data_IF_446157761225
#
_entry.id   IF_446157761225
#
_cell.length_a   1.000
_cell.length_b   1.000
_cell.length_c   1.000
_cell.angle_alpha   90.00
_cell.angle_beta   90.00
_cell.angle_gamma   90.00
#
_symmetry.space_group_name_H-M   'P 1'
#
loop_
_entity.id
_entity.type
_entity.pdbx_description
1 polymer ?
#
# COMPACT_ATOMS: atom_id res chain seq x y z
N UNK A 1 17.82 11.65 -2.60
CA UNK A 1 18.53 11.03 -3.11
C UNK A 1 18.54 9.32 -2.66
N UNK A 2 18.22 8.56 -3.84
CA UNK A 2 18.10 6.83 -3.59
C UNK A 2 19.14 6.25 -2.67
N UNK A 3 18.75 5.56 -1.45
CA UNK A 3 19.92 4.93 -0.67
C UNK A 3 19.07 3.35 -0.67
N UNK A 4 20.41 2.62 0.01
CA UNK A 4 20.12 1.19 -0.33
C UNK A 4 21.24 0.66 0.86
N UNK A 5 20.26 -0.26 1.84
CA UNK A 5 20.92 -1.22 2.61
C UNK A 5 20.57 -2.73 2.66
N UNK A 6 21.22 -3.11 2.10
CA UNK A 6 21.94 -4.67 1.54
C UNK A 6 20.20 -4.67 0.68
N UNK A 7 18.99 -5.51 1.18
CA UNK A 7 17.94 -5.64 0.29
C UNK A 7 16.95 -3.87 0.50
N UNK A 8 16.67 -3.66 1.67
CA UNK A 8 16.29 -2.54 2.26
C UNK A 8 16.52 -1.21 1.26
N UNK A 9 15.46 -0.36 1.21
CA UNK A 9 15.37 0.84 0.54
C UNK A 9 15.92 1.95 1.68
N UNK A 10 17.38 1.53 2.38
CA UNK A 10 17.90 2.37 3.53
C UNK A 10 17.45 2.06 4.54
N UNK A 11 17.81 2.62 5.49
CA UNK A 11 17.98 2.50 6.63
C UNK A 11 15.99 2.32 7.59
N UNK A 12 15.95 1.78 8.37
CA UNK A 12 14.73 1.95 9.08
C UNK A 12 14.01 2.95 9.60
N UNK A 13 14.51 3.80 10.36
CA UNK A 13 14.08 5.03 10.61
C UNK A 13 13.91 6.27 9.68
N UNK A 14 14.94 5.95 8.01
CA UNK A 14 14.42 7.00 6.98
C UNK A 14 13.16 6.17 6.49
N UNK A 15 13.40 4.90 5.95
CA UNK A 15 12.23 4.45 5.67
C UNK A 15 10.55 4.70 6.23
N UNK A 16 10.69 4.81 7.95
CA UNK A 16 9.70 5.20 8.58
C UNK A 16 9.56 6.60 8.66
N UNK A 17 10.16 7.60 8.68
CA UNK A 17 10.74 8.59 8.69
C UNK A 17 9.60 9.34 7.82
N UNK A 18 9.79 8.53 6.18
CA UNK A 18 9.33 8.53 4.90
C UNK A 18 7.89 8.22 4.35
N UNK A 19 7.46 7.17 4.97
CA UNK A 19 6.40 6.77 5.05
C UNK A 19 5.21 7.66 6.41
N UNK A 20 5.70 8.24 7.48
CA UNK A 20 4.81 9.10 8.15
C UNK A 20 4.88 9.99 7.30
N UNK A 21 5.72 10.71 6.99
CA UNK A 21 5.94 12.40 6.17
C UNK A 21 4.72 12.41 5.20
N UNK A 22 4.39 11.14 4.34
CA UNK A 22 3.63 11.10 3.31
C UNK A 22 2.29 10.65 3.79
N UNK A 23 2.56 9.77 4.92
CA UNK A 23 0.59 9.22 5.32
C UNK A 23 -0.03 10.77 6.03
N UNK A 24 0.87 11.86 6.76
CA UNK A 24 0.88 12.95 7.64
C UNK A 24 0.44 14.11 6.74
N UNK A 25 0.88 13.90 4.94
CA UNK A 25 1.19 15.58 4.35
C UNK A 25 -0.44 15.43 4.07
N UNK A 26 -1.29 16.86 4.51
CA UNK A 26 -2.91 16.72 4.18
C UNK A 26 -2.80 17.07 2.34
N UNK A 27 -1.78 17.60 1.76
CA UNK A 27 -1.47 17.80 -0.03
C UNK A 27 -1.52 16.29 -0.79
N UNK A 28 -0.60 15.08 0.17
CA UNK A 28 -0.75 13.71 -0.62
C UNK A 28 -2.19 12.78 -0.12
N UNK A 29 -2.59 12.63 -1.29
CA UNK A 29 -4.23 11.63 -1.38
C UNK A 29 -4.07 10.30 -1.40
N UNK A 30 -2.95 10.01 -1.64
CA UNK A 30 -2.66 8.41 -1.81
C UNK A 30 -1.48 8.13 -1.92
N UNK A 31 -1.09 7.15 -1.02
CA UNK A 31 0.51 6.47 -0.90
C UNK A 31 0.49 5.32 -1.68
N UNK A 32 1.63 5.57 -2.83
CA UNK A 32 1.73 3.92 -3.35
C UNK A 32 2.76 3.19 -2.93
N UNK A 33 2.78 2.21 -2.54
CA UNK A 33 4.27 1.66 -2.43
C UNK A 33 4.66 1.43 -3.49
N UNK A 34 6.16 1.37 -3.89
CA UNK A 34 6.86 1.30 -4.78
C UNK A 34 7.36 0.49 -5.07
N UNK A 35 7.56 -1.10 -4.26
CA UNK A 35 7.22 -2.36 -4.87
C UNK A 35 7.38 -3.05 -3.51
N UNK A 36 7.29 -4.58 -3.30
CA UNK A 36 6.93 -5.69 -2.31
C UNK A 36 8.15 -5.80 -1.94
N UNK A 37 8.64 -6.94 -1.28
CA UNK A 37 9.92 -7.12 -0.74
C UNK A 37 9.94 -7.96 0.71
N UNK A 38 11.00 -7.50 1.71
CA UNK A 38 11.01 -7.63 2.71
C UNK A 38 11.29 -6.18 3.67
N UNK A 39 10.65 -6.00 4.63
CA UNK A 39 10.90 -4.73 5.62
C UNK A 39 10.32 -3.97 5.79
N UNK A 40 8.79 -4.21 5.42
CA UNK A 40 7.55 -3.05 6.27
C UNK A 40 7.39 -3.83 7.36
N UNK A 41 7.19 -5.09 7.77
CA UNK A 41 7.20 -5.40 9.37
C UNK A 41 8.29 -4.52 9.94
N UNK A 42 9.19 -4.79 9.78
CA UNK A 42 9.88 -4.23 10.52
C UNK A 42 9.63 -2.64 10.95
N UNK A 43 8.68 -1.79 10.44
CA UNK A 43 8.58 -0.83 10.71
C UNK A 43 7.30 -0.67 11.61
N UNK A 44 6.53 -1.90 11.51
CA UNK A 44 5.05 -1.92 12.41
C UNK A 44 5.18 -1.37 13.67
N UNK A 45 6.25 -1.93 14.92
CA UNK A 45 6.56 -1.33 16.24
C UNK A 45 6.61 0.37 16.71
N UNK A 46 7.13 0.85 15.79
CA UNK A 46 7.06 2.16 15.87
C UNK A 46 6.39 2.91 14.98
N UNK A 47 4.95 2.19 14.22
CA UNK A 47 4.19 3.45 13.29
C UNK A 47 2.58 3.43 14.59
N UNK A 48 2.71 4.43 15.03
CA UNK A 48 1.32 5.16 15.87
C UNK A 48 -0.05 5.22 14.71
N UNK A 49 -0.60 4.26 14.43
CA UNK A 49 -1.69 3.89 13.50
C UNK A 49 -2.83 5.33 13.60
N UNK A 50 -2.66 5.54 15.37
CA UNK A 50 -3.52 6.76 15.54
C UNK A 50 -3.92 8.51 14.92
N UNK A 51 -1.85 8.37 14.64
CA UNK A 51 -1.93 9.66 14.42
C UNK A 51 -1.62 9.31 12.75
N UNK A 52 -1.93 8.54 11.67
CA UNK A 52 -2.64 9.01 10.83
C UNK A 52 -3.74 9.05 10.23
N UNK A 53 -3.24 10.79 9.74
CA UNK A 53 -4.37 10.63 8.98
C UNK A 53 -5.00 9.67 7.50
N UNK A 54 -6.39 9.49 7.69
CA UNK A 54 -7.13 8.54 6.59
C UNK A 54 -6.98 8.90 5.37
N UNK A 55 -6.03 7.59 4.96
CA UNK A 55 -5.89 8.60 2.92
C UNK A 55 -5.57 6.94 2.47
N UNK A 56 -5.56 6.68 1.30
CA UNK A 56 -5.59 5.45 0.57
C UNK A 56 -3.66 4.84 0.42
N UNK A 57 -3.75 3.95 1.51
CA UNK A 57 -2.56 2.84 0.92
C UNK A 57 -2.48 2.20 0.10
N UNK A 58 -1.51 2.07 -0.89
CA UNK A 58 -2.05 1.07 -2.02
C UNK A 58 -0.30 0.35 -2.07
N UNK A 59 -0.75 -0.92 -1.97
CA UNK A 59 0.07 -2.21 -2.44
C UNK A 59 0.07 -3.39 -1.76
N UNK A 60 0.81 -4.42 -2.32
CA UNK A 60 0.39 -5.85 -2.06
C UNK A 60 1.83 -6.28 -1.84
N UNK A 61 1.54 -7.87 -1.49
CA UNK A 61 2.69 -8.43 -0.44
C UNK A 61 3.02 -8.22 0.86
N UNK A 62 4.42 -7.90 1.21
CA UNK A 62 5.09 -7.61 2.20
C UNK A 62 4.43 -6.34 2.90
N UNK A 63 3.45 -5.30 2.06
CA UNK A 63 2.59 -4.42 2.41
C UNK A 63 1.42 -4.72 2.87
N UNK A 64 1.10 -6.17 3.16
CA UNK A 64 0.20 -6.80 4.10
C UNK A 64 -0.06 -6.47 5.42
N UNK A 65 1.68 -6.08 6.01
CA UNK A 65 1.53 -5.89 7.47
C UNK A 65 1.47 -4.92 7.45
N UNK A 66 1.17 -3.34 6.44
CA UNK A 66 1.05 -1.74 7.02
C UNK A 66 -1.00 -2.29 6.44
N UNK A 67 -1.31 -2.79 5.58
CA UNK A 67 -2.91 -3.48 5.84
C UNK A 67 -3.76 -3.33 6.93
N UNK A 68 -2.66 -4.78 7.45
CA UNK A 68 -3.56 -5.15 8.56
C UNK A 68 -2.85 -4.00 10.12
N UNK A 69 -1.82 -3.15 9.70
CA UNK A 69 -1.83 -2.34 10.93
C UNK A 69 -3.44 -1.34 11.14
N UNK A 70 -3.28 -0.93 9.54
CA UNK A 70 -4.44 0.28 9.59
C UNK A 70 -5.89 -0.43 9.45
N UNK A 71 -6.05 -1.62 9.17
CA UNK A 71 -7.02 -2.23 9.04
C UNK A 71 -7.55 -2.27 10.93
N UNK A 72 -6.52 -2.79 11.45
CA UNK A 72 -7.07 -2.46 13.31
C UNK A 72 -6.91 -1.42 13.39
N UNK A 73 -6.90 -0.09 13.09
CA UNK A 73 -6.99 1.27 13.29
C UNK A 73 -8.23 1.52 12.48
N UNK A 74 -9.21 0.82 12.01
CA UNK A 74 -9.61 1.38 10.92
C UNK A 74 -10.26 2.23 10.23
N UNK A 75 -8.96 1.73 9.39
CA UNK A 75 -8.59 2.64 8.58
C UNK A 75 -8.96 1.57 6.95
N UNK A 76 -9.44 2.79 6.11
CA UNK A 76 -9.48 1.80 4.33
C UNK A 76 -8.10 1.84 3.89
N UNK A 77 -7.64 1.06 3.21
CA UNK A 77 -6.45 0.57 2.40
C UNK A 77 -6.73 0.06 1.45
N UNK A 78 -6.21 0.36 0.07
CA UNK A 78 -6.54 -1.25 -1.05
C UNK A 78 -5.19 -2.16 -1.10
N UNK A 79 -5.09 -3.26 -1.30
CA UNK A 79 -4.29 -4.27 -1.53
C UNK A 79 -4.44 -4.17 -2.86
N UNK A 80 -3.33 -3.70 -3.59
CA UNK A 80 -3.08 -3.22 -4.99
C UNK A 80 -1.98 -3.71 -5.86
N UNK A 81 -1.37 -2.85 -7.05
CA UNK A 81 -0.23 -3.20 -7.56
C UNK A 81 0.79 -1.99 -6.81
N UNK A 82 1.73 -2.66 -6.96
CA UNK A 82 3.28 -1.74 -6.54
C UNK A 82 3.70 -1.09 -7.41
N UNK A 83 4.18 0.22 -7.58
CA UNK A 83 4.16 1.10 -8.49
C UNK A 83 5.73 0.74 -9.78
N UNK A 84 6.47 -0.67 -8.95
CA UNK A 84 7.06 -1.35 -10.75
C UNK A 84 6.48 -1.80 -11.03
N UNK A 85 5.40 -2.06 -10.62
CA UNK A 85 4.43 -3.53 -11.42
C UNK A 85 2.97 -2.19 -12.19
N UNK A 86 2.46 -1.01 -11.99
CA UNK A 86 1.63 -0.36 -12.38
C UNK A 86 1.55 -0.04 -13.59
N UNK A 87 2.64 0.05 -14.51
CA UNK A 87 2.63 0.39 -15.67
C UNK A 87 2.41 -0.92 -16.53
N UNK A 88 2.33 -1.72 -16.52
CA UNK A 88 2.60 -3.29 -17.24
C UNK A 88 1.08 -3.83 -16.83
N UNK A 89 0.24 -3.27 -16.14
CA UNK A 89 -1.06 -3.76 -15.76
C UNK A 89 -1.68 -3.71 -17.01
N UNK A 90 -3.00 -4.20 -17.65
CA UNK A 90 -4.46 -4.17 -18.92
C UNK A 90 -4.62 -2.71 -17.61
N UNK A 91 -5.22 -2.08 -18.93
CA UNK A 91 -6.55 -1.02 -18.64
C UNK A 91 -7.47 -1.41 -17.77
N UNK A 92 -7.89 -2.43 -17.29
CA UNK A 92 -9.38 -3.00 -17.03
C UNK A 92 -8.54 -3.22 -15.40
N UNK A 93 -7.49 -3.15 -15.25
CA UNK A 93 -6.44 -3.16 -13.84
C UNK A 93 -6.35 -1.89 -13.55
N UNK A 94 -6.16 -0.86 -14.09
CA UNK A 94 -5.80 0.10 -14.06
C UNK A 94 -7.19 1.09 -13.67
N UNK A 95 -8.55 1.27 -14.81
CA UNK A 95 -9.87 1.12 -14.31
C UNK A 95 -9.99 1.32 -13.02
N UNK A 96 -9.70 -0.08 -12.64
CA UNK A 96 -10.41 -0.91 -11.68
C UNK A 96 -9.60 -0.32 -10.07
N UNK A 97 -8.55 -0.02 -10.37
CA UNK A 97 -8.00 0.73 -9.90
C UNK A 97 -8.04 2.35 -8.56
N UNK A 98 -8.00 3.29 -10.06
CA UNK A 98 -8.38 4.34 -10.29
C UNK A 98 -10.00 5.02 -9.84
N UNK A 99 -10.94 4.30 -10.13
CA UNK A 99 -11.97 3.80 -9.60
C UNK A 99 -12.65 3.47 -8.13
N UNK A 100 -11.14 2.92 -7.60
CA UNK A 100 -11.23 2.57 -5.88
C UNK A 100 -10.93 4.18 -5.30
N UNK A 101 -9.95 4.19 -5.98
CA UNK A 101 -9.21 5.88 -5.42
C UNK A 101 -10.39 7.29 -5.63
N UNK A 102 -10.88 6.87 -6.62
CA UNK A 102 -11.64 8.52 -6.97
C UNK A 102 -12.82 8.03 -6.88
N UNK A 103 -13.97 7.13 -6.89
CA UNK A 103 -15.25 7.14 -6.63
C UNK A 103 -15.84 7.15 -5.25
N UNK A 104 -16.47 7.34 -4.92
CA UNK A 104 -16.92 7.50 -3.36
C UNK A 104 -18.14 6.50 -3.03
N UNK A 105 -18.26 5.69 -4.49
CA UNK A 105 -19.41 4.74 -4.41
C UNK A 105 -18.44 3.16 -3.29
N UNK A 106 -18.80 2.90 -3.08
CA UNK A 106 -18.61 1.43 -2.55
C UNK A 106 -17.78 0.41 -3.31
N UNK A 107 -16.47 -0.17 -3.29
CA UNK A 107 -16.02 -1.41 -3.52
C UNK A 107 -17.03 -2.35 -4.18
N UNK A 108 -17.34 -2.69 -5.05
CA UNK A 108 -18.25 -4.28 -5.52
C UNK A 108 -17.48 -5.18 -4.85
N UNK A 109 -18.21 -6.22 -4.34
CA UNK A 109 -17.78 -7.17 -3.30
C UNK A 109 -17.29 -8.25 -4.67
N UNK A 110 -15.98 -9.08 -4.70
CA UNK A 110 -15.51 -9.42 -5.48
C UNK A 110 -16.19 -10.91 -5.12
N UNK A 111 -16.72 -11.80 -5.48
CA UNK A 111 -17.20 -13.19 -5.92
C UNK A 111 -16.67 -14.03 -6.22
N UNK A 112 -15.44 -15.19 -6.49
CA UNK A 112 -15.01 -15.96 -6.63
C UNK A 112 -15.40 -17.00 -6.50
N UNK A 113 -15.71 -18.53 -7.07
CA UNK A 113 -15.66 -19.76 -6.84
C UNK A 113 -15.05 -20.82 -7.41
N UNK A 114 -14.49 -20.12 -8.70
CA UNK A 114 -13.30 -20.40 -9.76
C UNK A 114 -11.92 -20.93 -9.05
N UNK A 115 -11.07 -21.86 -8.94
CA UNK A 115 -9.91 -22.42 -8.60
C UNK A 115 -9.20 -22.23 -9.79
N UNK A 116 -8.19 -21.60 -9.88
CA UNK A 116 -7.43 -21.66 -11.13
C UNK A 116 -6.02 -21.66 -10.22
N UNK A 117 -5.54 -23.63 -11.27
CA UNK A 117 -4.63 -24.06 -10.46
C UNK A 117 -3.98 -23.92 -12.08
N UNK A 118 -2.84 -22.88 -12.13
CA UNK A 118 -2.31 -23.07 -13.48
C UNK A 118 -1.14 -24.46 -13.23
N UNK A 119 -1.12 -25.32 -14.62
CA UNK A 119 -0.42 -26.09 -14.81
C UNK A 119 0.85 -25.32 -15.48
#
# INVERSE_FOLDING_TARGET
>A
MLARRRYLAGEDERRLGELIAALADPQIKAVFCARGGYGAMRLLQSLDSARITPKALVGFSDIVALHALLGRAGRVSIHGPVLTQLGALSTSTHERLFALLESSRPAQTLHGGATFVAA
#
